data_IF_149110742352
#
_entry.id   IF_149110742352
#
_cell.length_a   1.000
_cell.length_b   1.000
_cell.length_c   1.000
_cell.angle_alpha   90.00
_cell.angle_beta   90.00
_cell.angle_gamma   90.00
#
_symmetry.space_group_name_H-M   'P 1'
#
loop_
_entity.id
_entity.type
_entity.pdbx_description
1 polymer ?
#
# COMPACT_ATOMS: atom_id res chain seq x y z
N UNK A 1 15.73 18.94 7.45
CA UNK A 1 16.17 20.37 7.60
C UNK A 1 16.83 20.30 5.86
N UNK A 2 17.29 19.01 5.15
CA UNK A 2 17.69 19.51 3.82
C UNK A 2 16.84 19.69 2.53
N UNK A 3 15.48 20.00 2.41
CA UNK A 3 15.16 20.87 1.86
C UNK A 3 15.28 22.18 1.78
N UNK A 4 15.77 23.00 2.69
CA UNK A 4 16.53 24.38 2.71
C UNK A 4 17.50 24.71 2.05
N UNK A 5 18.24 23.78 1.88
CA UNK A 5 19.69 23.81 1.71
C UNK A 5 20.22 23.55 -0.13
N UNK A 6 18.55 23.03 -1.10
CA UNK A 6 18.86 23.50 -2.07
C UNK A 6 18.15 24.75 -2.72
N UNK A 7 19.21 25.78 -2.97
CA UNK A 7 18.51 26.68 -3.82
C UNK A 7 17.84 26.55 -5.23
N UNK A 8 18.43 25.95 -6.02
CA UNK A 8 17.67 25.56 -7.15
C UNK A 8 16.59 25.02 -7.10
N UNK A 9 15.90 23.92 -6.31
CA UNK A 9 14.60 23.47 -6.42
C UNK A 9 13.91 24.86 -5.34
N UNK A 10 14.42 25.66 -4.48
CA UNK A 10 13.34 26.35 -4.05
C UNK A 10 13.45 27.42 -4.86
N UNK A 11 14.14 27.89 -5.89
CA UNK A 11 13.62 28.86 -6.92
C UNK A 11 12.94 28.39 -7.70
N UNK A 12 13.07 26.91 -8.54
CA UNK A 12 12.16 26.58 -9.47
C UNK A 12 10.09 26.18 -8.55
N UNK A 13 10.21 25.97 -7.36
CA UNK A 13 9.22 26.16 -6.47
C UNK A 13 8.65 27.66 -6.68
N UNK A 14 9.52 28.39 -6.49
CA UNK A 14 9.02 30.06 -6.39
C UNK A 14 8.58 30.04 -7.67
N UNK A 15 8.90 30.02 -8.83
CA UNK A 15 8.60 30.47 -9.70
C UNK A 15 7.40 29.44 -10.59
N UNK A 16 7.21 28.20 -9.95
CA UNK A 16 6.21 27.37 -10.44
C UNK A 16 4.89 27.89 -9.69
N UNK A 17 4.87 28.76 -8.38
CA UNK A 17 4.34 28.83 -7.33
C UNK A 17 3.51 30.60 -7.69
N UNK A 18 4.35 31.32 -7.97
CA UNK A 18 4.16 32.59 -8.81
C UNK A 18 3.24 32.62 -10.16
N UNK A 19 4.00 31.42 -10.98
CA UNK A 19 3.20 31.19 -12.46
C UNK A 19 1.43 30.82 -11.91
N UNK A 20 1.82 29.70 -11.43
CA UNK A 20 -0.01 29.33 -10.73
C UNK A 20 -0.37 30.40 -10.02
N UNK A 21 -0.36 31.31 -9.26
CA UNK A 21 -0.58 32.60 -8.74
C UNK A 21 -1.42 33.32 -9.62
N UNK A 22 -0.54 33.91 -10.68
CA UNK A 22 -1.22 34.66 -11.44
C UNK A 22 -1.90 34.29 -12.89
N UNK A 23 -2.40 32.53 -12.85
CA UNK A 23 -4.01 31.75 -13.93
C UNK A 23 -4.42 32.09 -12.93
N UNK A 24 -4.92 32.07 -11.62
CA UNK A 24 -6.07 32.27 -10.81
C UNK A 24 -6.07 34.00 -10.67
N UNK A 25 -5.45 34.64 -10.64
CA UNK A 25 -5.74 35.98 -10.90
C UNK A 25 -6.23 36.27 -11.72
N UNK A 26 -5.75 36.26 -13.26
CA UNK A 26 -6.44 36.22 -14.64
C UNK A 26 -7.44 35.94 -14.33
N UNK A 27 -7.84 34.50 -14.19
CA UNK A 27 -9.21 33.78 -14.09
C UNK A 27 -10.35 34.91 -13.10
N UNK A 28 -10.14 35.32 -11.89
CA UNK A 28 -10.82 36.61 -11.01
C UNK A 28 -10.73 37.51 -11.81
N UNK A 29 -9.80 38.19 -12.54
CA UNK A 29 -10.17 39.06 -13.00
C UNK A 29 -11.32 39.39 -14.39
N UNK A 30 -11.00 38.37 -15.45
CA UNK A 30 -11.67 37.51 -16.33
C UNK A 30 -13.14 37.07 -15.82
N UNK A 31 -13.45 36.34 -14.47
CA UNK A 31 -14.39 36.54 -14.07
C UNK A 31 -15.65 37.42 -13.32
N UNK A 32 -14.73 38.87 -13.13
CA UNK A 32 -14.99 39.81 -11.79
C UNK A 32 -15.28 39.15 -10.47
N UNK A 33 -14.04 38.36 -10.03
CA UNK A 33 -14.27 37.35 -9.05
C UNK A 33 -13.45 38.39 -7.68
N UNK A 34 -13.81 39.08 -6.58
CA UNK A 34 -13.35 39.60 -5.57
C UNK A 34 -11.92 38.59 -5.05
N UNK A 35 -11.08 38.59 -5.34
CA UNK A 35 -10.28 38.19 -4.77
C UNK A 35 -8.54 38.82 -4.09
N UNK A 36 -8.51 38.52 -2.88
CA UNK A 36 -7.15 38.99 -2.21
C UNK A 36 -5.69 38.57 -2.15
N UNK A 37 -5.37 39.04 -2.12
CA UNK A 37 -3.62 38.77 -2.62
C UNK A 37 -2.64 38.41 -1.60
N UNK A 38 -2.24 37.33 -1.87
CA UNK A 38 -0.96 36.41 -1.12
C UNK A 38 -0.33 36.25 -0.93
N UNK A 39 0.90 36.75 -0.04
CA UNK A 39 2.24 36.49 -0.07
C UNK A 39 2.61 34.85 -0.21
N UNK A 40 1.85 33.85 0.15
CA UNK A 40 2.25 32.53 0.61
C UNK A 40 1.29 31.78 -0.87
N UNK A 41 1.11 30.53 -0.50
CA UNK A 41 0.96 29.35 -1.78
C UNK A 41 -0.44 29.07 -2.14
N UNK A 42 -1.35 30.34 -1.62
CA UNK A 42 -2.91 30.59 -2.16
C UNK A 42 -2.97 31.98 -2.27
N UNK A 43 -4.35 31.95 -3.30
CA UNK A 43 -5.43 32.87 -3.37
C UNK A 43 -6.36 32.46 -3.01
N UNK A 44 -6.79 34.00 -1.75
CA UNK A 44 -8.27 33.58 -1.03
C UNK A 44 -9.30 34.89 -2.30
N UNK A 45 -10.43 34.13 -2.68
CA UNK A 45 -11.47 34.42 -4.01
C UNK A 45 -12.74 34.39 -3.73
N UNK A 46 -13.77 35.02 -3.43
CA UNK A 46 -15.16 35.25 -3.11
C UNK A 46 -15.87 34.59 -4.05
N UNK A 47 -17.03 34.01 -3.51
CA UNK A 47 -17.80 33.16 -4.73
C UNK A 47 -19.32 33.53 -3.90
N UNK A 48 -20.17 33.74 -5.14
CA UNK A 48 -21.63 34.27 -4.99
C UNK A 48 -22.54 32.79 -4.73
N UNK A 49 -22.24 32.12 -4.04
CA UNK A 49 -22.52 30.50 -3.42
C UNK A 49 -22.24 30.33 -2.28
N UNK A 50 -22.81 29.29 -2.23
CA UNK A 50 -22.65 29.30 -0.85
C UNK A 50 -21.73 28.23 -0.67
N UNK A 51 -20.53 28.39 0.39
CA UNK A 51 -18.75 27.44 0.09
C UNK A 51 -19.03 26.32 0.77
N UNK A 52 -20.14 25.67 1.17
CA UNK A 52 -19.70 23.72 1.69
C UNK A 52 -20.88 23.71 -0.04
N UNK A 53 -21.47 24.37 -0.76
CA UNK A 53 -21.97 23.83 -1.92
C UNK A 53 -20.97 24.03 -3.37
N UNK A 54 -20.06 25.12 -3.31
CA UNK A 54 -18.86 25.06 -4.05
C UNK A 54 -18.08 23.96 -3.93
N UNK A 55 -17.78 24.07 -2.24
CA UNK A 55 -16.61 22.99 -1.88
C UNK A 55 -16.76 21.50 -2.42
N UNK A 56 -18.29 21.20 -2.46
CA UNK A 56 -18.34 19.71 -2.38
C UNK A 56 -18.62 19.51 -4.11
N UNK A 57 -18.87 20.52 -5.12
CA UNK A 57 -18.51 20.17 -6.33
C UNK A 57 -17.46 20.57 -6.73
N UNK A 58 -16.52 21.53 -5.86
CA UNK A 58 -15.34 21.41 -6.76
C UNK A 58 -14.43 20.09 -6.66
N UNK A 59 -14.70 19.32 -5.61
CA UNK A 59 -13.76 17.68 -4.74
C UNK A 59 -14.23 16.91 -5.70
N UNK A 60 -15.72 16.99 -6.17
CA UNK A 60 -16.05 16.36 -7.70
C UNK A 60 -15.53 16.84 -9.00
N UNK A 61 -14.88 17.75 -9.00
CA UNK A 61 -13.94 17.75 -10.39
C UNK A 61 -12.34 17.24 -9.87
N UNK A 62 -12.25 17.51 -9.13
CA UNK A 62 -10.74 16.88 -8.41
C UNK A 62 -10.06 18.08 -8.06
N UNK A 63 -10.84 18.89 -7.60
CA UNK A 63 -10.05 19.95 -7.02
C UNK A 63 -9.99 19.90 -5.73
N UNK A 64 -8.64 19.94 -4.83
CA UNK A 64 -8.28 20.18 -2.81
C UNK A 64 -8.24 21.90 -3.10
N UNK A 65 -9.20 21.87 -2.25
CA UNK A 65 -9.80 23.03 -1.59
C UNK A 65 -10.14 23.31 -0.30
N UNK A 66 -10.14 24.06 0.50
CA UNK A 66 -10.48 24.13 2.30
C UNK A 66 -11.21 25.11 2.13
N UNK A 67 -12.56 24.80 2.85
CA UNK A 67 -13.73 25.79 3.30
C UNK A 67 -12.96 26.51 4.13
N UNK A 68 -13.28 28.26 4.01
CA UNK A 68 -12.96 29.04 5.20
C UNK A 68 -13.87 29.10 6.32
N UNK A 69 -14.77 28.57 6.30
CA UNK A 69 -15.28 28.26 7.46
C UNK A 69 -14.97 27.46 8.96
N UNK A 70 -13.70 27.14 8.74
CA UNK A 70 -12.75 27.10 9.99
C UNK A 70 -11.79 28.29 9.88
N UNK A 71 -12.32 29.25 9.98
CA UNK A 71 -11.00 30.28 9.94
C UNK A 71 -11.54 31.22 10.31
N UNK A 72 -12.92 31.75 10.86
CA UNK A 72 -13.90 32.55 11.02
C UNK A 72 -13.49 33.76 10.17
N UNK A 73 -13.73 33.37 8.79
CA UNK A 73 -14.37 34.27 7.62
C UNK A 73 -15.40 33.94 6.92
N UNK A 74 -16.31 33.85 6.59
CA UNK A 74 -17.21 33.64 5.96
C UNK A 74 -16.87 33.83 4.36
N UNK A 75 -17.00 32.69 3.72
CA UNK A 75 -16.91 33.34 2.40
C UNK A 75 -15.67 33.25 1.61
N UNK A 76 -14.92 32.61 2.07
CA UNK A 76 -13.08 32.71 1.52
C UNK A 76 -12.98 30.98 1.50
N UNK A 77 -11.98 30.71 0.46
CA UNK A 77 -11.50 29.15 0.28
C UNK A 77 -9.86 29.39 -0.13
N UNK A 78 -9.57 27.91 0.24
CA UNK A 78 -8.03 28.33 0.05
C UNK A 78 -7.64 26.52 -0.63
N UNK A 79 -7.32 26.91 -2.35
CA UNK A 79 -6.75 26.05 -3.07
C UNK A 79 -5.44 25.42 -3.45
N UNK A 80 -5.09 24.52 -3.11
CA UNK A 80 -3.66 24.15 -3.08
C UNK A 80 -3.86 23.16 -4.43
N UNK A 81 -3.67 23.18 -5.82
CA UNK A 81 -3.06 22.55 -6.63
C UNK A 81 -1.58 22.30 -6.40
N UNK A 82 -1.76 20.20 -5.81
CA UNK A 82 -0.57 19.97 -6.12
C UNK A 82 -0.56 19.29 -7.59
N UNK A 83 0.61 19.41 -7.88
CA UNK A 83 1.03 18.55 -9.23
C UNK A 83 0.86 17.21 -8.50
N UNK A 84 -0.10 16.43 -9.53
CA UNK A 84 -0.70 15.01 -8.63
C UNK A 84 0.57 14.49 -9.20
N UNK A 85 2.03 14.04 -8.57
CA UNK A 85 3.10 12.84 -8.98
C UNK A 85 2.23 11.52 -8.72
N UNK A 86 2.49 11.06 -10.21
CA UNK A 86 1.52 9.48 -9.86
C UNK A 86 2.14 8.66 -9.36
N UNK A 87 1.66 8.30 -8.31
CA UNK A 87 2.06 7.27 -6.97
C UNK A 87 2.69 6.14 -7.61
N UNK A 88 3.82 5.21 -7.69
CA UNK A 88 4.32 4.27 -8.57
C UNK A 88 4.33 3.04 -7.23
N UNK A 89 3.50 1.83 -7.61
CA UNK A 89 3.34 0.41 -6.73
C UNK A 89 4.05 -0.19 -7.37
N UNK A 90 4.78 -1.28 -7.22
CA UNK A 90 5.47 -2.41 -7.27
C UNK A 90 5.39 -3.25 -6.36
N UNK A 91 4.55 -4.56 -7.07
CA UNK A 91 4.30 -5.74 -6.64
C UNK A 91 5.59 -6.32 -6.78
N UNK A 92 6.32 -7.24 -6.13
CA UNK A 92 7.11 -8.65 -6.34
C UNK A 92 6.26 -9.94 -5.83
N UNK A 93 5.26 -10.46 -6.93
CA UNK A 93 4.60 -12.21 -6.21
C UNK A 93 3.52 -11.57 -6.69
N UNK A 94 2.89 -12.32 -7.86
CA UNK A 94 1.73 -11.70 -8.23
C UNK A 94 0.66 -13.49 -7.63
N UNK A 95 0.89 -14.08 -6.87
CA UNK A 95 -0.08 -15.06 -6.73
C UNK A 95 -1.12 -14.11 -5.92
N UNK A 96 -2.13 -15.36 -4.90
CA UNK A 96 -3.26 -14.97 -4.62
C UNK A 96 -2.93 -13.85 -3.68
N UNK A 97 -2.21 -13.69 -2.40
CA UNK A 97 -2.27 -12.14 -2.35
C UNK A 97 -1.42 -11.08 -2.60
N UNK A 98 -0.29 -11.05 -3.80
CA UNK A 98 0.13 -10.02 -4.25
C UNK A 98 -0.65 -9.48 -5.19
N UNK A 99 -1.38 -10.46 -6.12
CA UNK A 99 -1.83 -9.87 -7.08
C UNK A 99 -3.54 -9.32 -6.54
N UNK A 100 -4.17 -9.62 -5.13
CA UNK A 100 -5.29 -8.98 -4.47
C UNK A 100 -5.09 -7.46 -3.82
N UNK A 101 -3.42 -7.46 -3.58
CA UNK A 101 -3.32 -6.26 -2.98
C UNK A 101 -2.82 -5.39 -4.07
N UNK A 102 -2.32 -5.62 -5.11
CA UNK A 102 -2.08 -5.02 -6.46
C UNK A 102 -3.60 -4.23 -7.11
N UNK A 103 -4.19 -5.44 -7.33
CA UNK A 103 -5.79 -4.75 -7.43
C UNK A 103 -6.37 -4.12 -6.52
N UNK A 104 -6.03 -4.18 -5.32
CA UNK A 104 -6.30 -3.17 -4.53
C UNK A 104 -6.41 -1.78 -4.63
N UNK A 105 -4.44 -1.59 -4.50
CA UNK A 105 -3.76 -0.77 -4.84
C UNK A 105 -4.13 0.27 -6.20
N UNK A 106 -4.88 -0.44 -7.05
CA UNK A 106 -5.31 0.28 -8.22
C UNK A 106 -6.53 1.11 -8.43
N UNK A 107 -7.10 1.27 -6.97
CA UNK A 107 -7.98 1.88 -6.58
C UNK A 107 -7.83 3.16 -5.79
N UNK A 108 -6.54 3.40 -5.31
CA UNK A 108 -5.84 4.43 -4.91
C UNK A 108 -5.81 5.41 -6.04
N UNK A 109 -6.42 6.96 -6.04
CA UNK A 109 -6.18 7.98 -6.89
C UNK A 109 -4.88 8.37 -7.38
N UNK A 110 -4.25 8.41 -8.92
CA UNK A 110 -3.51 8.82 -9.22
C UNK A 110 -2.15 7.67 -8.75
N UNK A 111 -2.70 6.52 -8.67
CA UNK A 111 -1.97 5.31 -8.64
C UNK A 111 -1.29 4.09 -9.92
N UNK A 112 -0.17 4.26 -10.15
CA UNK A 112 0.59 3.40 -10.89
C UNK A 112 0.87 2.17 -10.41
N UNK A 113 0.09 0.98 -10.55
CA UNK A 113 0.86 -0.46 -10.07
C UNK A 113 1.16 -0.87 -10.99
N UNK A 114 2.63 -1.62 -10.86
CA UNK A 114 3.53 -2.65 -11.71
C UNK A 114 3.92 -3.95 -10.84
N UNK A 115 3.49 -4.67 -11.69
CA UNK A 115 4.13 -6.13 -11.14
C UNK A 115 4.95 -7.17 -11.71
N UNK A 116 5.70 -8.15 -10.96
CA UNK A 116 6.84 -8.72 -11.48
C UNK A 116 6.29 -10.19 -10.83
N UNK A 117 6.73 -11.30 -11.12
CA UNK A 117 6.30 -12.97 -10.71
C UNK A 117 7.47 -13.56 -11.52
N UNK A 118 7.88 -14.35 -10.65
CA UNK A 118 9.20 -15.59 -11.21
C UNK A 118 8.40 -16.23 -12.11
N UNK A 119 7.81 -16.60 -12.04
CA UNK A 119 6.71 -17.76 -12.94
C UNK A 119 6.44 -16.78 -14.78
N UNK A 120 6.58 -16.94 -15.41
CA UNK A 120 6.43 -16.62 -16.60
C UNK A 120 4.76 -16.24 -17.10
N UNK A 121 4.09 -18.21 -16.59
CA UNK A 121 2.85 -18.40 -17.16
C UNK A 121 2.11 -17.07 -15.99
N UNK A 122 2.49 -16.81 -14.78
CA UNK A 122 1.93 -16.13 -13.76
C UNK A 122 1.95 -14.63 -14.43
N UNK A 123 3.35 -13.92 -15.00
CA UNK A 123 3.46 -12.81 -15.34
C UNK A 123 2.05 -12.52 -16.81
N UNK A 124 2.28 -13.57 -17.57
CA UNK A 124 1.08 -13.74 -18.80
C UNK A 124 -0.52 -13.66 -18.05
N UNK A 125 -0.69 -14.20 -17.25
CA UNK A 125 -1.63 -14.02 -16.71
C UNK A 125 -2.41 -13.35 -15.70
N UNK A 126 -1.30 -12.30 -14.96
CA UNK A 126 -1.35 -11.29 -14.44
C UNK A 126 -1.73 -9.84 -15.59
N UNK A 127 -1.04 -10.07 -16.45
CA UNK A 127 -1.10 -9.17 -17.55
C UNK A 127 -2.42 -8.78 -18.47
N UNK A 128 -2.87 -10.27 -18.91
CA UNK A 128 -4.03 -10.93 -19.55
C UNK A 128 -5.50 -10.55 -18.08
N UNK A 129 -5.29 -10.92 -17.29
CA UNK A 129 -6.51 -10.26 -16.56
C UNK A 129 -6.26 -8.58 -15.40
N UNK A 130 -5.32 -7.97 -15.90
CA UNK A 130 -5.06 -6.76 -15.80
C UNK A 130 -4.66 -6.50 -13.91
N UNK A 131 -4.22 -7.70 -13.52
CA UNK A 131 -3.91 -7.93 -12.12
C UNK A 131 -3.32 -6.42 -11.47
N UNK A 132 -2.13 -6.10 -12.34
CA UNK A 132 -1.50 -4.94 -12.54
C UNK A 132 -1.55 -4.01 -13.95
N UNK A 133 -1.28 -2.77 -13.80
CA UNK A 133 -1.13 -1.33 -14.96
C UNK A 133 -0.21 -1.98 -16.14
N UNK A 134 0.90 -2.77 -15.64
CA UNK A 134 1.89 -3.16 -16.32
C UNK A 134 2.79 -4.53 -15.67
N UNK A 135 3.19 -5.00 -16.13
CA UNK A 135 4.11 -6.21 -15.86
C UNK A 135 5.22 -6.15 -16.41
N UNK A 136 6.16 -5.83 -15.74
CA UNK A 136 7.51 -6.16 -16.19
C UNK A 136 8.68 -7.48 -16.02
N UNK A 137 9.61 -7.01 -17.00
CA UNK A 137 10.69 -7.75 -16.64
C UNK A 137 11.83 -7.79 -16.01
N UNK A 138 12.19 -6.10 -16.24
CA UNK A 138 13.51 -5.90 -15.37
C UNK A 138 12.82 -5.22 -13.85
N UNK A 139 12.86 -6.15 -13.21
CA UNK A 139 12.59 -5.70 -11.65
C UNK A 139 13.76 -4.62 -10.53
N UNK A 140 14.50 -4.68 -11.36
CA UNK A 140 15.51 -3.17 -10.66
C UNK A 140 15.24 -1.72 -11.27
N UNK A 141 14.64 -1.90 -12.58
CA UNK A 141 14.28 -0.33 -13.11
C UNK A 141 12.59 -0.45 -12.76
N UNK A 142 12.00 -1.22 -12.46
CA UNK A 142 11.08 -0.80 -11.66
C UNK A 142 11.06 -0.61 -10.26
N UNK A 143 12.23 -1.05 -9.45
CA UNK A 143 12.41 -0.64 -8.34
C UNK A 143 12.99 0.67 -7.96
N UNK A 144 13.75 1.19 -9.11
CA UNK A 144 13.97 2.26 -9.26
C UNK A 144 12.94 3.31 -9.55
N UNK A 145 11.77 3.55 -9.76
CA UNK A 145 10.59 4.29 -10.42
C UNK A 145 9.40 3.94 -9.18
N UNK A 146 9.68 3.59 -8.08
CA UNK A 146 8.52 2.76 -7.22
C UNK A 146 9.13 3.95 -5.72
N UNK A 147 7.47 4.43 -5.67
CA UNK A 147 7.26 5.01 -3.83
C UNK A 147 6.96 4.10 -3.23
N UNK A 148 6.28 2.60 -3.40
CA UNK A 148 6.19 1.82 -2.37
C UNK A 148 6.65 0.47 -3.70
N UNK A 149 7.17 -0.50 -2.69
CA UNK A 149 7.64 -1.74 -3.16
C UNK A 149 6.60 -3.00 -1.98
N UNK A 150 6.04 -3.66 -2.66
CA UNK A 150 5.30 -4.41 -2.08
C UNK A 150 5.71 -6.26 -2.25
N UNK A 151 6.14 -6.65 -1.09
CA UNK A 151 6.43 -8.25 -1.10
C UNK A 151 4.85 -9.29 -1.17
N UNK A 152 4.90 -9.96 -2.46
CA UNK A 152 3.50 -10.75 -2.39
C UNK A 152 4.19 -12.17 -2.50
N UNK A 153 5.50 -12.69 -1.94
CA UNK A 153 6.21 -13.28 -2.11
C UNK A 153 6.21 -14.48 -0.38
N UNK A 154 6.65 -15.89 -0.84
CA UNK A 154 6.54 -16.38 0.39
C UNK A 154 7.52 -15.70 1.52
N UNK A 155 8.04 -16.04 2.75
CA UNK A 155 8.93 -15.44 3.23
C UNK A 155 9.84 -15.54 3.36
N UNK A 156 10.22 -16.67 2.73
CA UNK A 156 12.28 -16.94 2.04
C UNK A 156 12.09 -16.17 1.40
N UNK A 157 11.54 -15.90 -0.34
CA UNK A 157 11.56 -15.14 -1.34
C UNK A 157 11.75 -13.80 -1.07
N UNK A 158 10.76 -13.44 0.09
CA UNK A 158 10.87 -12.06 0.37
C UNK A 158 12.39 -11.92 0.92
N UNK A 159 13.07 -12.44 1.79
CA UNK A 159 14.06 -12.23 2.14
C UNK A 159 15.18 -11.90 1.71
N UNK A 160 15.15 -13.20 0.54
CA UNK A 160 16.47 -13.23 -0.92
C UNK A 160 16.18 -11.96 -1.61
N UNK A 161 14.49 -10.80 -1.63
CA UNK A 161 14.89 -9.97 -2.68
C UNK A 161 14.94 -8.43 -1.51
N UNK A 162 15.14 -8.90 -0.09
CA UNK A 162 15.83 -8.05 1.03
C UNK A 162 17.05 -7.70 0.77
N UNK A 163 17.86 -8.86 0.45
CA UNK A 163 18.78 -8.87 0.13
C UNK A 163 19.40 -8.52 -1.32
N UNK A 164 18.50 -8.59 -2.06
CA UNK A 164 18.84 -8.37 -3.47
C UNK A 164 18.78 -6.44 -3.34
N UNK A 165 17.62 -5.76 -3.06
CA UNK A 165 17.35 -4.41 -2.81
C UNK A 165 18.40 -3.60 -2.55
N UNK A 166 19.91 -4.38 -1.39
CA UNK A 166 20.37 -3.38 -0.83
C UNK A 166 21.45 -2.98 -1.94
N UNK A 167 21.11 -3.28 -3.00
CA UNK A 167 22.46 -3.02 -4.33
C UNK A 167 21.92 -2.37 -5.29
N UNK A 168 20.58 -1.76 -5.29
CA UNK A 168 19.46 -1.41 -6.06
C UNK A 168 19.62 0.22 -5.64
N UNK A 169 19.56 0.58 -6.91
CA UNK A 169 19.21 2.35 -6.86
C UNK A 169 17.34 2.61 -6.27
N UNK A 170 17.57 2.73 -5.42
CA UNK A 170 15.94 2.92 -5.05
C UNK A 170 15.46 4.83 -5.27
N UNK A 171 14.37 4.95 -4.94
CA UNK A 171 14.37 6.68 -5.28
C UNK A 171 14.20 7.08 -3.43
N UNK A 172 14.06 8.06 -3.15
CA UNK A 172 14.73 8.49 -1.71
C UNK A 172 13.06 8.66 -1.25
N UNK A 173 13.19 7.70 0.07
CA UNK A 173 11.65 7.83 0.70
C UNK A 173 10.68 6.88 0.11
N UNK A 174 11.57 5.88 -0.67
CA UNK A 174 10.86 4.51 -0.75
C UNK A 174 9.89 3.41 0.49
N UNK A 175 9.12 3.42 0.32
CA UNK A 175 8.43 1.93 1.61
C UNK A 175 8.65 0.74 1.11
N UNK A 176 9.26 0.15 2.10
CA UNK A 176 8.84 -1.24 1.76
C UNK A 176 8.03 -1.62 2.60
N UNK A 177 7.70 -2.88 1.93
CA UNK A 177 6.44 -3.69 2.86
C UNK A 177 6.75 -5.37 2.67
N UNK A 178 6.12 -6.43 3.33
CA UNK A 178 5.76 -7.89 2.69
C UNK A 178 4.21 -7.73 3.21
N UNK A 179 3.71 -9.53 2.78
CA UNK A 179 2.87 -9.74 3.06
C UNK A 179 2.67 -11.08 4.04
N UNK A 180 3.81 -11.42 4.15
CA UNK A 180 4.32 -12.62 5.05
C UNK A 180 3.54 -13.16 6.33
N UNK A 181 3.59 -14.67 6.43
CA UNK A 181 2.91 -14.78 7.50
C UNK A 181 3.60 -14.60 9.22
N UNK A 182 4.57 -14.51 9.18
CA UNK A 182 5.97 -14.65 10.12
C UNK A 182 6.49 -13.08 10.13
N UNK A 183 7.10 -12.51 11.23
CA UNK A 183 7.15 -11.02 11.12
C UNK A 183 8.77 -11.23 11.54
N UNK A 184 8.89 -11.66 12.92
CA UNK A 184 10.17 -11.23 13.21
C UNK A 184 11.58 -11.79 12.53
N UNK A 185 11.68 -12.47 11.79
CA UNK A 185 12.58 -13.01 10.89
C UNK A 185 12.79 -11.46 9.44
N UNK A 186 11.51 -11.48 8.95
CA UNK A 186 11.42 -10.21 8.17
C UNK A 186 11.94 -8.78 8.29
N UNK A 187 11.24 -8.84 9.92
CA UNK A 187 11.71 -7.37 10.43
C UNK A 187 13.45 -7.33 11.41
N UNK A 188 13.96 -8.44 11.73
CA UNK A 188 15.56 -8.38 11.72
C UNK A 188 15.91 -8.51 10.73
N UNK A 189 15.73 -8.83 9.26
CA UNK A 189 16.51 -8.51 7.86
C UNK A 189 16.14 -7.13 7.74
N UNK A 190 15.13 -6.18 7.93
CA UNK A 190 14.88 -5.24 8.01
C UNK A 190 15.59 -3.75 8.57
N UNK A 191 16.18 -4.48 9.55
CA UNK A 191 17.41 -3.71 10.12
C UNK A 191 18.58 -3.50 9.59
N UNK A 192 19.09 -4.45 8.49
CA UNK A 192 20.26 -4.10 7.58
C UNK A 192 20.03 -2.95 6.55
N UNK A 193 18.29 -2.83 6.15
CA UNK A 193 17.97 -1.98 5.08
C UNK A 193 17.65 -0.36 5.88
N UNK A 194 17.86 -0.95 6.95
CA UNK A 194 17.54 0.64 7.89
C UNK A 194 18.44 1.22 8.38
N UNK A 195 20.06 0.44 7.88
CA UNK A 195 21.38 1.10 8.22
C UNK A 195 21.24 1.86 7.29
N UNK A 196 20.99 0.83 5.84
CA UNK A 196 21.01 2.49 4.63
C UNK A 196 19.83 3.59 4.26
N UNK A 197 19.71 3.78 5.40
CA UNK A 197 18.21 4.47 4.95
C UNK A 197 16.97 4.15 4.05
N UNK A 198 17.11 2.97 3.78
CA UNK A 198 15.66 2.10 3.56
C UNK A 198 14.48 1.91 4.51
N UNK A 199 13.31 2.54 4.08
CA UNK A 199 11.99 2.27 5.20
C UNK A 199 11.59 0.86 4.77
N UNK A 200 11.48 0.01 5.92
CA UNK A 200 10.60 -1.26 5.73
C UNK A 200 9.69 -1.17 6.94
N UNK A 201 8.39 -1.59 6.80
CA UNK A 201 7.22 -1.86 7.30
C UNK A 201 7.12 -3.30 7.29
N UNK A 202 7.11 -4.26 8.56
CA UNK A 202 6.43 -5.43 7.39
C UNK A 202 4.97 -5.30 7.48
N UNK A 203 4.24 -6.43 6.86
CA UNK A 203 2.82 -6.31 6.96
C UNK A 203 2.40 -8.10 6.34
N UNK A 204 1.01 -7.92 7.63
CA UNK A 204 0.19 -9.11 6.70
C UNK A 204 -1.18 -9.32 6.87
N UNK A 205 -1.23 -9.61 5.56
CA UNK A 205 -3.28 -9.49 5.34
C UNK A 205 -3.29 -10.56 6.27
N UNK A 206 -4.42 -10.68 6.91
CA UNK A 206 -4.87 -11.76 7.47
C UNK A 206 -6.15 -12.48 6.69
N UNK A 207 -5.61 -12.87 5.38
CA UNK A 207 -7.12 -13.30 4.66
C UNK A 207 -6.11 -14.39 3.69
N UNK A 208 -7.15 -15.17 3.42
CA UNK A 208 -6.62 -16.22 2.59
C UNK A 208 -7.62 -16.58 1.85
N UNK A 209 -7.27 -17.89 1.15
CA UNK A 209 -8.48 -18.80 0.10
C UNK A 209 -7.97 -20.08 0.17
N UNK A 210 -8.73 -20.89 -0.62
CA UNK A 210 -8.11 -22.65 -0.62
C UNK A 210 -7.94 -22.85 -1.67
N UNK A 211 -7.95 -21.52 -3.09
CA UNK A 211 -7.57 -21.38 -4.34
C UNK A 211 -6.01 -20.55 -3.93
N UNK A 212 -5.39 -20.98 -5.19
CA UNK A 212 -3.72 -20.51 -5.25
C UNK A 212 -3.74 -19.86 -6.09
N UNK A 213 -2.67 -19.04 -6.23
CA UNK A 213 -2.10 -18.23 -7.50
C UNK A 213 -2.92 -17.13 -8.24
N UNK A 214 -2.23 -16.95 -8.88
CA UNK A 214 -2.90 -15.38 -9.70
C UNK A 214 -4.36 -15.32 -10.05
N UNK A 215 -4.80 -15.74 -10.57
CA UNK A 215 -6.81 -16.27 -11.19
C UNK A 215 -7.07 -16.55 -9.87
N UNK A 216 -7.06 -16.41 -9.07
CA UNK A 216 -7.58 -16.61 -7.63
C UNK A 216 -7.57 -15.38 -6.71
N UNK A 217 -6.81 -14.09 -7.09
CA UNK A 217 -6.73 -12.86 -6.70
C UNK A 217 -8.22 -12.11 -6.99
N UNK A 218 -8.36 -11.14 -5.80
CA UNK A 218 -9.47 -11.19 -5.72
C UNK A 218 -9.74 -9.33 -5.21
N UNK A 219 -9.73 -8.45 -5.84
CA UNK A 219 -10.19 -6.90 -5.64
C UNK A 219 -10.40 -7.01 -4.03
N UNK A 220 -11.46 -7.44 -3.25
CA UNK A 220 -12.28 -7.65 -2.32
C UNK A 220 -11.60 -8.27 -0.95
N UNK A 221 -10.27 -9.30 -1.20
CA UNK A 221 -9.49 -10.36 -0.21
C UNK A 221 -9.79 -10.03 1.32
N UNK A 222 -9.41 -8.32 1.04
CA UNK A 222 -9.17 -8.22 2.24
C UNK A 222 -10.35 -7.35 3.22
N UNK A 223 -11.19 -6.88 2.85
CA UNK A 223 -12.29 -6.23 3.45
C UNK A 223 -12.69 -7.08 4.47
N UNK A 224 -12.96 -6.15 5.31
CA UNK A 224 -13.11 -6.24 6.86
C UNK A 224 -12.21 -7.68 7.47
N UNK A 225 -11.00 -7.62 6.63
CA UNK A 225 -9.76 -8.87 7.54
C UNK A 225 -8.77 -7.90 8.36
N UNK A 226 -8.46 -8.35 9.39
CA UNK A 226 -7.55 -7.71 9.91
C UNK A 226 -5.82 -7.67 9.01
N UNK A 227 -5.34 -6.60 9.06
CA UNK A 227 -3.95 -6.12 8.04
C UNK A 227 -3.10 -5.97 9.33
N UNK A 228 -2.30 -6.43 9.59
CA UNK A 228 -1.01 -5.99 11.23
C UNK A 228 -0.13 -5.38 10.46
N UNK A 229 0.50 -4.25 10.24
CA UNK A 229 1.47 -3.66 10.25
C UNK A 229 2.58 -3.96 11.35
N UNK A 230 3.67 -4.01 11.29
CA UNK A 230 4.79 -3.97 12.26
C UNK A 230 6.42 -2.79 11.95
N UNK A 231 5.98 -2.07 12.00
CA UNK A 231 6.75 -0.76 11.99
C UNK A 231 8.22 -0.77 13.39
N UNK A 232 8.97 -0.09 13.27
CA UNK A 232 10.03 0.02 14.47
C UNK A 232 9.17 0.60 15.13
N UNK A 233 9.04 0.64 16.66
CA UNK A 233 9.01 1.45 17.83
C UNK A 233 9.02 3.42 17.36
N UNK A 234 10.30 3.34 16.85
CA UNK A 234 11.00 4.93 15.98
C UNK A 234 10.59 4.97 14.81
N UNK A 235 9.43 4.41 14.06
CA UNK A 235 9.56 4.10 12.78
C UNK A 235 8.87 6.08 12.67
N UNK A 236 9.54 6.58 11.19
CA UNK A 236 9.17 8.00 10.77
C UNK A 236 7.33 7.71 10.35
N UNK A 237 6.51 8.33 11.62
CA UNK A 237 4.88 8.64 11.50
C UNK A 237 4.58 8.88 9.74
N UNK A 238 5.18 9.79 9.27
CA UNK A 238 4.59 9.57 8.42
C UNK A 238 4.92 8.82 7.11
N UNK A 239 5.76 7.71 7.07
CA UNK A 239 5.83 6.98 6.18
C UNK A 239 5.07 5.84 6.52
N UNK A 240 4.17 5.21 7.56
CA UNK A 240 3.16 4.54 8.11
C UNK A 240 1.83 5.07 7.99
N UNK A 241 2.01 6.71 7.78
CA UNK A 241 0.60 7.34 7.45
C UNK A 241 0.37 6.91 5.73
N UNK A 242 1.38 7.31 5.24
CA UNK A 242 1.56 6.82 3.67
C UNK A 242 1.05 5.18 3.00
N UNK A 243 1.75 4.40 3.83
CA UNK A 243 1.26 3.22 3.55
C UNK A 243 -0.65 2.84 3.83
N UNK A 244 -0.70 3.36 5.03
CA UNK A 244 -1.87 2.96 5.62
C UNK A 244 -2.58 3.89 4.46
N UNK A 245 -2.30 5.46 4.29
CA UNK A 245 -3.19 5.73 2.97
C UNK A 245 -3.42 4.80 1.58
N UNK A 246 -2.49 4.00 1.39
CA UNK A 246 -2.77 3.17 0.26
C UNK A 246 -3.07 1.96 0.68
N UNK A 247 -2.87 1.24 1.60
CA UNK A 247 -3.48 0.01 2.20
C UNK A 247 -5.13 0.51 2.90
N UNK A 248 -5.69 1.17 2.86
CA UNK A 248 -7.03 2.04 3.05
C UNK A 248 -8.13 1.15 1.87
N UNK A 249 -7.66 1.83 0.79
CA UNK A 249 -8.08 0.64 -0.43
C UNK A 249 -8.22 -1.20 -0.57
N UNK A 250 -7.33 -1.21 0.16
CA UNK A 250 -8.06 -2.74 0.60
C UNK A 250 -9.28 -3.12 1.72
N UNK A 251 -9.58 -2.27 2.14
CA UNK A 251 -10.76 -2.42 3.03
C UNK A 251 -10.72 -2.76 4.15
N UNK A 252 -9.26 -3.46 4.50
CA UNK A 252 -8.82 -4.34 6.01
C UNK A 252 -8.72 -3.04 7.13
N UNK A 253 -8.91 -3.73 8.13
CA UNK A 253 -8.43 -3.55 9.64
C UNK A 253 -7.92 -3.39 10.25
N UNK A 254 -7.06 -2.08 9.84
CA UNK A 254 -5.23 -1.70 10.18
C UNK A 254 -4.61 -1.77 11.64
N UNK A 255 -4.30 -2.93 11.74
CA UNK A 255 -3.46 -2.88 13.14
C UNK A 255 -1.83 -2.95 13.43
N UNK A 256 -1.43 -2.39 14.56
CA UNK A 256 0.12 -1.59 14.50
C UNK A 256 0.52 -2.93 15.52
N UNK A 257 1.14 -3.65 15.80
CA UNK A 257 1.75 -4.25 16.74
C UNK A 257 3.54 -4.68 16.77
N UNK A 258 4.11 -4.95 17.46
CA UNK A 258 5.63 -5.64 17.40
C UNK A 258 5.52 -7.28 16.80
N UNK A 259 7.25 -7.04 15.99
CA UNK A 259 6.86 -8.08 15.14
C UNK A 259 6.79 -9.39 16.31
N UNK A 260 7.66 -9.48 17.47
CA UNK A 260 7.70 -10.56 17.91
C UNK A 260 6.27 -10.64 18.60
N UNK A 261 5.82 -9.62 19.38
CA UNK A 261 3.85 -10.25 19.57
C UNK A 261 3.37 -10.59 18.61
N UNK A 262 3.44 -10.25 17.23
CA UNK A 262 2.56 -10.51 16.22
C UNK A 262 3.08 -12.21 16.30
N UNK A 263 4.11 -12.58 15.70
CA UNK A 263 4.78 -13.87 15.93
C UNK A 263 4.11 -14.87 16.64
N UNK A 264 4.17 -14.36 18.34
CA UNK A 264 3.66 -15.47 19.32
C UNK A 264 2.15 -15.38 19.46
N UNK A 265 1.32 -13.88 18.90
CA UNK A 265 -0.30 -14.49 18.71
C UNK A 265 -0.82 -14.79 17.60
N UNK A 266 0.21 -15.14 16.54
CA UNK A 266 -0.12 -16.02 15.29
C UNK A 266 0.38 -17.18 15.33
N UNK A 267 1.07 -17.91 16.56
CA UNK A 267 1.79 -19.30 16.34
C UNK A 267 0.66 -19.98 17.00
N UNK A 268 -0.17 -19.22 18.25
CA UNK A 268 -0.93 -19.64 19.13
C UNK A 268 -2.51 -19.64 18.15
N UNK A 269 -2.87 -18.61 17.24
CA UNK A 269 -4.46 -18.56 16.70
C UNK A 269 -4.22 -19.18 15.20
N UNK A 270 -3.32 -19.47 14.80
CA UNK A 270 -3.08 -20.27 13.37
C UNK A 270 -2.24 -20.82 12.92
N UNK A 271 -0.95 -20.63 13.34
CA UNK A 271 0.12 -21.59 13.05
C UNK A 271 -0.14 -22.55 13.81
N UNK A 272 -0.38 -23.52 15.18
CA UNK A 272 -0.44 -24.21 16.02
C UNK A 272 -1.74 -25.29 15.79
N UNK A 273 -2.90 -24.34 15.66
CA UNK A 273 -4.24 -25.05 14.55
C UNK A 273 -3.63 -26.04 13.06
N UNK A 274 -3.05 -25.16 12.32
CA UNK A 274 -2.61 -25.81 11.43
C UNK A 274 -1.58 -27.12 11.64
N UNK A 275 -0.49 -26.98 12.47
CA UNK A 275 0.28 -28.39 12.67
C UNK A 275 -0.69 -29.52 13.35
N UNK A 276 -1.70 -28.95 14.05
CA UNK A 276 -2.84 -29.99 14.62
C UNK A 276 -3.51 -30.70 14.06
N UNK A 277 -3.97 -29.82 12.57
CA UNK A 277 -4.69 -29.82 11.71
C UNK A 277 -3.83 -31.45 11.24
N UNK A 278 -2.87 -30.79 10.74
CA UNK A 278 -1.49 -31.67 9.79
C UNK A 278 -1.35 -32.86 10.60
N UNK A 279 -1.25 -32.86 11.87
CA UNK A 279 -0.60 -34.30 12.75
C UNK A 279 -2.46 -35.40 12.94
N UNK A 280 -2.95 -34.75 13.04
CA UNK A 280 -4.16 -35.67 12.69
C UNK A 280 -4.28 -36.21 11.85
N UNK A 281 -4.68 -35.57 10.04
CA UNK A 281 -4.20 -36.17 8.77
C UNK A 281 -3.23 -37.27 8.98
N UNK A 282 -2.14 -36.87 9.48
CA UNK A 282 -0.67 -37.98 9.17
C UNK A 282 -1.07 -39.32 10.01
N UNK A 283 -1.47 -39.01 11.10
CA UNK A 283 -2.00 -40.16 12.05
C UNK A 283 -2.96 -40.95 11.68
N UNK A 284 -3.73 -40.36 10.74
CA UNK A 284 -4.97 -41.41 10.21
C UNK A 284 -4.67 -41.99 8.78
N UNK A 285 -3.20 -41.19 8.39
CA UNK A 285 -2.48 -42.17 7.16
C UNK A 285 -1.79 -43.34 7.71
N UNK A 286 -1.41 -43.37 8.80
CA UNK A 286 -0.82 -44.40 9.70
C UNK A 286 -1.94 -45.79 10.16
N UNK A 287 -2.98 -45.07 10.77
CA UNK A 287 -3.51 -45.77 10.86
C UNK A 287 -4.24 -46.56 9.76
N UNK A 288 -4.62 -46.20 8.48
CA UNK A 288 -5.30 -47.18 7.06
C UNK A 288 -4.50 -47.91 7.07
N UNK A 289 -3.19 -47.94 7.49
CA UNK A 289 -2.12 -49.41 7.12
C UNK A 289 -2.63 -50.94 7.64
N UNK A 290 -3.33 -50.33 9.30
CA UNK A 290 -3.87 -51.92 9.50
C UNK A 290 -5.65 -51.55 9.62
N UNK A 291 -6.09 -50.50 9.45
CA UNK A 291 -7.53 -50.33 9.45
C UNK A 291 -8.00 -49.76 8.08
N UNK A 292 -8.31 -50.44 6.80
CA UNK A 292 -8.32 -49.09 5.98
C UNK A 292 -10.20 -48.61 5.55
N UNK A 293 -10.80 -49.76 6.15
CA UNK A 293 -12.28 -48.67 6.54
C UNK A 293 -11.90 -47.06 7.56
N UNK A 294 -11.18 -46.87 8.09
CA UNK A 294 -10.90 -46.00 8.91
C UNK A 294 -11.11 -44.14 7.80
N UNK A 295 -10.37 -44.12 6.72
CA UNK A 295 -10.14 -43.10 5.61
C UNK A 295 -11.86 -42.92 5.41
N UNK A 296 -12.54 -43.75 5.02
CA UNK A 296 -14.00 -43.58 5.17
C UNK A 296 -15.05 -43.38 6.08
N UNK A 297 -14.54 -43.33 7.13
CA UNK A 297 -15.12 -43.10 8.39
C UNK A 297 -14.93 -41.69 8.93
N UNK A 298 -13.87 -40.79 8.75
CA UNK A 298 -13.12 -39.71 8.35
C UNK A 298 -14.08 -38.79 7.53
N UNK A 299 -14.89 -38.96 7.93
CA UNK A 299 -16.35 -38.04 7.50
C UNK A 299 -16.56 -37.01 8.88
N UNK A 300 -17.28 -35.57 8.17
CA UNK A 300 -18.03 -35.28 9.19
C UNK A 300 -16.73 -34.25 9.78
N UNK A 301 -17.32 -34.00 11.18
CA UNK A 301 -15.78 -34.38 11.69
C UNK A 301 -14.43 -33.66 11.90
N UNK A 302 -14.17 -34.90 11.36
CA UNK A 302 -12.59 -35.33 10.77
C UNK A 302 -12.25 -33.86 9.44
N UNK A 303 -13.25 -33.79 8.75
CA UNK A 303 -13.00 -33.20 7.22
C UNK A 303 -13.34 -31.90 8.06
N UNK A 304 -13.90 -31.17 9.29
CA UNK A 304 -13.97 -29.72 9.66
C UNK A 304 -12.65 -29.51 10.67
N UNK A 305 -12.20 -30.30 11.00
CA UNK A 305 -11.46 -30.13 11.72
C UNK A 305 -9.66 -29.76 10.74
N UNK A 306 -9.48 -30.94 10.23
CA UNK A 306 -8.72 -30.82 9.08
C UNK A 306 -8.37 -30.04 7.17
#
# INVERSE_FOLDING_TARGET
MIALTDQEFLQQCLEKNEAGKRQFVEFCEKHQLHYYPSETNFILFEVKADSDVVFKEMMKRGFIIRSGNALSSPGSFKRTRSICMTRNVFVIGLGLIGGSIALSCQKAPETKVFGYDVQEKTRELAAALNIVHEVVEDVEQAASMADVIIFGTPVNATLYWMDELKNWKLKPNVIITDTGSTKSLIMKKAVELREKGITFIGGHPMAGSHKSGVSAAKQYLFENAYYILTPFDDEDGNQIIKLEQLLKFTLAKIVKVDAREHDHMTAVVSHFPHIVAASLVHQLNFEKEKYPMTSLLAAGGFRDIT
#
